data_IF_481750471739
#
_entry.id   IF_481750471739
#
_cell.length_a   1.000
_cell.length_b   1.000
_cell.length_c   1.000
_cell.angle_alpha   90.00
_cell.angle_beta   90.00
_cell.angle_gamma   90.00
#
_symmetry.space_group_name_H-M   'P 1'
#
loop_
_entity.id
_entity.type
_entity.pdbx_description
1 polymer ?
#
# COMPACT_ATOMS: atom_id res chain seq x y z
N UNK A 1 19.30 15.67 36.53
CA UNK A 1 20.20 14.98 35.98
C UNK A 1 19.88 15.24 34.60
N UNK A 2 20.93 15.83 33.98
CA UNK A 2 20.91 16.06 32.70
C UNK A 2 22.38 15.27 32.06
N UNK A 3 21.85 14.48 30.86
CA UNK A 3 23.19 13.73 30.24
C UNK A 3 22.08 12.18 29.48
N UNK A 4 21.86 12.31 28.37
CA UNK A 4 21.97 10.83 27.51
C UNK A 4 21.62 11.58 25.88
N UNK A 5 22.57 12.49 25.32
CA UNK A 5 22.11 13.34 24.07
C UNK A 5 22.56 12.37 23.23
N UNK A 6 22.22 11.69 22.16
CA UNK A 6 23.42 11.66 20.86
C UNK A 6 23.27 9.56 20.65
N UNK A 7 23.29 9.37 19.83
CA UNK A 7 23.79 8.70 19.19
C UNK A 7 22.43 7.36 17.80
N UNK A 8 21.46 8.03 17.05
CA UNK A 8 21.13 7.46 16.00
C UNK A 8 21.06 8.45 14.66
N UNK A 9 21.43 9.30 14.43
CA UNK A 9 21.15 9.86 13.38
C UNK A 9 23.04 10.27 12.52
N UNK A 10 22.93 8.97 12.05
CA UNK A 10 24.03 8.93 10.92
C UNK A 10 23.98 7.45 9.98
N UNK A 11 23.71 8.01 8.36
CA UNK A 11 23.28 6.61 7.81
C UNK A 11 22.72 6.90 6.82
N UNK A 12 22.86 8.48 6.40
CA UNK A 12 23.30 8.88 4.65
C UNK A 12 23.88 9.38 4.49
N UNK A 13 25.19 8.97 3.85
CA UNK A 13 25.92 9.50 2.68
C UNK A 13 27.25 8.49 2.33
N UNK A 14 27.83 8.52 0.92
CA UNK A 14 28.76 7.71 0.69
C UNK A 14 28.98 6.17 -0.10
N UNK A 15 28.39 5.83 -1.23
CA UNK A 15 28.82 5.71 -2.03
C UNK A 15 28.44 6.20 -3.09
N UNK A 16 29.09 6.87 -3.83
CA UNK A 16 29.21 7.08 -4.97
C UNK A 16 30.87 6.92 -5.52
N UNK A 17 31.18 6.67 -6.36
CA UNK A 17 32.36 5.72 -6.86
C UNK A 17 32.35 4.96 -8.01
N UNK A 18 31.60 5.39 -8.84
CA UNK A 18 32.09 5.47 -10.84
C UNK A 18 32.62 4.02 -10.61
N UNK A 19 31.97 3.30 -11.49
CA UNK A 19 32.26 2.07 -13.06
C UNK A 19 31.47 2.61 -14.14
N UNK A 20 31.78 3.12 -14.86
CA UNK A 20 31.64 3.25 -16.88
C UNK A 20 32.66 2.61 -16.82
N UNK A 21 32.07 1.68 -17.48
CA UNK A 21 33.09 0.66 -18.45
C UNK A 21 32.19 -0.52 -18.47
N UNK A 22 31.03 -0.57 -19.31
CA UNK A 22 31.41 -0.50 -20.98
C UNK A 22 30.73 -1.98 -21.11
N UNK A 23 29.94 -1.67 -22.41
CA UNK A 23 29.55 -3.18 -22.99
C UNK A 23 28.19 -3.72 -22.46
N UNK A 24 26.63 -3.06 -22.49
CA UNK A 24 26.46 -3.61 -23.70
C UNK A 24 25.37 -3.10 -23.73
N UNK A 25 25.01 -2.07 -24.98
CA UNK A 25 23.51 -1.47 -25.54
C UNK A 25 23.34 -2.51 -26.61
N UNK A 26 23.07 -3.68 -26.17
CA UNK A 26 22.46 -5.08 -26.88
C UNK A 26 21.34 -4.25 -27.71
N UNK A 27 21.44 -4.11 -28.59
CA UNK A 27 20.22 -4.10 -30.11
C UNK A 27 19.49 -5.26 -29.45
N UNK A 28 18.31 -4.91 -29.19
CA UNK A 28 16.81 -5.18 -29.20
C UNK A 28 16.59 -5.45 -30.44
N UNK A 29 17.42 -6.17 -31.49
CA UNK A 29 16.94 -6.36 -33.01
C UNK A 29 16.99 -8.31 -32.64
N UNK A 30 16.96 -8.89 -31.56
CA UNK A 30 16.88 -10.10 -31.47
C UNK A 30 16.01 -10.70 -32.28
N UNK A 31 15.98 -10.57 -33.69
CA UNK A 31 15.05 -11.86 -34.45
C UNK A 31 14.95 -12.87 -33.76
N UNK A 32 13.57 -13.26 -32.82
CA UNK A 32 13.34 -14.47 -32.09
C UNK A 32 13.08 -15.51 -33.11
N UNK A 33 13.48 -16.60 -32.51
CA UNK A 33 13.88 -17.73 -33.12
C UNK A 33 12.91 -17.91 -34.50
N UNK A 34 11.52 -17.78 -34.53
CA UNK A 34 10.73 -17.77 -35.19
C UNK A 34 10.66 -16.89 -36.29
N UNK A 35 11.51 -15.64 -36.27
CA UNK A 35 11.82 -15.04 -37.13
C UNK A 35 12.75 -15.48 -38.11
N UNK A 36 13.37 -16.09 -38.03
CA UNK A 36 14.51 -16.95 -38.34
C UNK A 36 14.00 -18.27 -38.95
N UNK A 37 13.05 -19.16 -38.61
CA UNK A 37 12.69 -20.22 -39.07
C UNK A 37 11.56 -19.30 -40.26
N UNK A 38 10.97 -18.45 -40.41
CA UNK A 38 10.16 -17.96 -41.01
C UNK A 38 10.89 -17.14 -42.61
N UNK A 39 12.03 -16.66 -42.26
CA UNK A 39 12.99 -16.33 -43.09
C UNK A 39 13.51 -17.32 -44.19
N UNK A 40 14.10 -18.77 -42.92
CA UNK A 40 14.66 -19.66 -43.72
C UNK A 40 13.33 -20.34 -44.78
N UNK A 41 11.78 -20.36 -44.16
CA UNK A 41 11.10 -21.17 -45.17
C UNK A 41 11.06 -20.27 -46.22
N UNK A 42 10.94 -18.59 -46.47
CA UNK A 42 10.83 -17.77 -47.73
C UNK A 42 12.33 -18.00 -48.72
N UNK A 43 13.40 -18.39 -47.83
CA UNK A 43 14.67 -18.90 -48.61
C UNK A 43 14.09 -19.76 -49.61
N UNK A 44 13.72 -20.61 -48.69
CA UNK A 44 13.73 -22.40 -49.26
C UNK A 44 12.49 -21.60 -50.57
N UNK A 45 11.75 -21.03 -50.59
CA UNK A 45 10.37 -21.05 -51.58
C UNK A 45 11.38 -20.12 -52.86
N UNK A 46 11.82 -19.49 -52.07
CA UNK A 46 12.92 -18.58 -53.28
C UNK A 46 12.95 -19.28 -54.11
N UNK A 47 14.58 -20.17 -53.34
CA UNK A 47 15.07 -20.89 -53.82
C UNK A 47 14.40 -22.27 -54.97
N UNK A 48 13.43 -22.70 -54.31
CA UNK A 48 12.72 -23.79 -55.80
C UNK A 48 12.00 -23.36 -56.25
N UNK A 49 11.98 -21.96 -56.87
CA UNK A 49 11.11 -21.14 -58.19
C UNK A 49 12.35 -20.92 -58.79
N UNK A 50 13.69 -20.84 -58.07
CA UNK A 50 14.76 -20.46 -58.99
C UNK A 50 15.03 -21.32 -59.72
N UNK A 51 14.84 -22.67 -59.02
CA UNK A 51 15.13 -24.65 -59.46
C UNK A 51 14.56 -24.40 -60.67
N UNK A 52 12.98 -24.02 -60.70
CA UNK A 52 12.48 -24.33 -62.07
C UNK A 52 12.10 -23.18 -62.88
N UNK A 53 12.59 -22.32 -62.82
CA UNK A 53 13.23 -21.44 -63.56
C UNK A 53 14.20 -22.19 -64.67
N UNK A 54 14.90 -22.19 -63.95
CA UNK A 54 16.81 -22.56 -64.14
C UNK A 54 16.73 -24.16 -65.33
N UNK A 55 15.06 -25.44 -64.28
CA UNK A 55 14.74 -26.49 -65.17
C UNK A 55 14.25 -26.39 -66.20
N UNK A 56 13.39 -24.71 -66.71
CA UNK A 56 12.35 -24.87 -67.76
C UNK A 56 13.49 -23.79 -68.52
N UNK A 57 14.15 -23.00 -68.16
CA UNK A 57 15.76 -22.78 -69.01
C UNK A 57 16.45 -23.60 -69.58
N UNK A 58 16.51 -24.11 -69.68
CA UNK A 58 18.19 -25.52 -69.49
C UNK A 58 17.70 -27.19 -69.79
N UNK A 59 16.50 -27.27 -70.16
CA UNK A 59 16.03 -28.75 -70.18
C UNK A 59 15.51 -28.73 -71.74
N UNK A 60 15.29 -27.67 -72.60
CA UNK A 60 14.38 -28.00 -73.67
C UNK A 60 15.42 -27.73 -75.22
N UNK A 61 16.88 -27.76 -75.16
CA UNK A 61 17.93 -27.40 -75.87
C UNK A 61 18.69 -29.22 -76.29
N UNK A 62 17.91 -30.10 -75.42
CA UNK A 62 18.45 -31.31 -75.85
C UNK A 62 17.91 -32.30 -75.90
N UNK A 63 17.19 -32.46 -77.12
CA UNK A 63 16.27 -33.54 -78.05
C UNK A 63 15.64 -32.88 -79.44
N UNK A 64 16.96 -32.82 -80.07
CA UNK A 64 16.98 -32.58 -81.68
C UNK A 64 16.98 -34.29 -82.03
N UNK A 65 16.13 -34.12 -83.17
CA UNK A 65 16.32 -35.24 -84.37
C UNK A 65 15.18 -36.26 -84.07
N UNK A 66 14.65 -36.88 -85.35
CA UNK A 66 14.88 -36.62 -86.83
C UNK A 66 13.45 -37.25 -87.68
N UNK A 67 13.34 -35.94 -88.82
CA UNK A 67 12.76 -36.65 -89.90
C UNK A 67 11.58 -37.93 -89.90
N UNK A 68 10.17 -37.44 -91.21
CA UNK A 68 10.13 -38.02 -92.07
C UNK A 68 9.30 -36.93 -93.16
N UNK A 69 9.82 -36.80 -94.35
CA UNK A 69 9.26 -36.80 -95.48
C UNK A 69 8.74 -38.11 -95.71
N UNK A 70 7.40 -37.84 -96.33
CA UNK A 70 6.84 -38.45 -96.96
C UNK A 70 5.70 -37.38 -97.67
N UNK A 71 6.08 -38.12 -99.41
CA UNK A 71 5.68 -37.17 -100.29
C UNK A 71 4.20 -38.01 -101.04
N UNK A 72 3.43 -37.80 -101.85
CA UNK A 72 2.61 -38.12 -102.29
C UNK A 72 1.09 -38.55 -101.99
N UNK A 73 0.34 -38.13 -102.68
CA UNK A 73 0.71 -38.44 -104.70
C UNK A 73 -0.65 -37.62 -105.05
N UNK A 74 -0.46 -36.89 -106.57
CA UNK A 74 -1.44 -36.17 -107.21
C UNK A 74 -2.89 -36.12 -107.22
N UNK A 75 -3.35 -35.43 -107.94
CA UNK A 75 -4.57 -35.41 -108.96
C UNK A 75 -4.08 -34.25 -109.97
N UNK A 76 -3.63 -34.56 -111.47
CA UNK A 76 -3.50 -33.71 -112.18
C UNK A 76 -4.57 -34.11 -113.50
N UNK A 77 -4.67 -33.55 -114.11
CA UNK A 77 -5.39 -32.39 -114.55
C UNK A 77 -6.77 -32.52 -115.35
N UNK A 78 -7.35 -31.49 -115.54
CA UNK A 78 -8.54 -31.58 -116.52
C UNK A 78 -8.64 -29.62 -116.41
N UNK A 79 -8.58 -29.39 -117.78
CA UNK A 79 -8.17 -28.05 -118.06
C UNK A 79 -9.53 -26.81 -117.93
N UNK A 80 -8.57 -25.71 -117.08
CA UNK A 80 -9.07 -24.90 -116.95
C UNK A 80 -7.95 -23.65 -116.63
N UNK A 81 -8.10 -22.85 -117.16
CA UNK A 81 -7.21 -21.52 -116.98
C UNK A 81 -6.31 -21.22 -116.26
N UNK A 82 -4.93 -21.54 -116.37
CA UNK A 82 -3.72 -20.94 -115.64
C UNK A 82 -3.86 -19.68 -114.29
N UNK A 83 -4.86 -19.24 -114.70
CA UNK A 83 -5.02 -17.83 -114.35
C UNK A 83 -6.32 -18.03 -112.84
N UNK A 84 -6.54 -19.04 -113.05
CA UNK A 84 -7.73 -19.05 -111.64
C UNK A 84 -6.70 -20.01 -111.18
N UNK A 85 -5.63 -20.21 -110.85
CA UNK A 85 -5.20 -20.88 -109.59
C UNK A 85 -4.03 -19.84 -109.07
N UNK A 86 -3.81 -19.24 -109.81
CA UNK A 86 -3.55 -17.75 -108.95
C UNK A 86 -4.43 -16.86 -108.61
N UNK A 87 -5.31 -16.77 -109.04
CA UNK A 87 -6.47 -16.15 -108.35
C UNK A 87 -7.03 -16.44 -107.16
N UNK A 88 -6.81 -17.88 -106.92
CA UNK A 88 -7.34 -18.42 -105.60
C UNK A 88 -5.95 -18.44 -104.89
N UNK A 89 -4.93 -18.29 -105.42
CA UNK A 89 -3.85 -18.45 -104.45
C UNK A 89 -3.32 -16.73 -103.86
N UNK A 90 -3.81 -15.64 -104.61
CA UNK A 90 -3.91 -14.22 -104.34
C UNK A 90 -4.78 -14.37 -103.01
N UNK A 91 -6.22 -14.76 -103.82
CA UNK A 91 -7.19 -14.50 -102.88
C UNK A 91 -7.22 -15.15 -101.31
N UNK A 92 -6.37 -16.05 -101.51
CA UNK A 92 -5.92 -16.88 -99.89
C UNK A 92 -4.84 -16.14 -99.10
N UNK A 93 -3.78 -15.61 -100.21
CA UNK A 93 -2.95 -14.39 -99.96
C UNK A 93 -3.90 -13.19 -99.15
N UNK A 94 -4.38 -12.33 -99.55
CA UNK A 94 -4.77 -11.62 -99.32
C UNK A 94 -5.86 -11.71 -97.93
N UNK A 95 -6.73 -13.01 -97.68
CA UNK A 95 -7.20 -13.44 -96.62
C UNK A 95 -6.03 -13.60 -95.86
N UNK A 96 -5.52 -14.29 -95.56
CA UNK A 96 -4.14 -14.48 -94.90
C UNK A 96 -3.39 -13.21 -94.29
N UNK A 97 -3.09 -12.61 -95.17
CA UNK A 97 -2.53 -10.37 -94.95
C UNK A 97 -3.87 -9.95 -94.08
N UNK A 98 -5.21 -10.20 -94.27
CA UNK A 98 -6.21 -9.49 -93.73
C UNK A 98 -6.63 -10.10 -92.23
N UNK A 99 -6.22 -11.66 -92.09
CA UNK A 99 -6.52 -12.11 -91.06
C UNK A 99 -4.89 -12.21 -89.98
N UNK A 100 -3.69 -11.84 -90.37
CA UNK A 100 -2.87 -11.25 -89.84
C UNK A 100 -2.71 -9.79 -89.43
N UNK A 101 -3.36 -8.86 -89.80
CA UNK A 101 -3.92 -7.71 -89.48
C UNK A 101 -4.64 -7.83 -88.75
N UNK A 102 -6.10 -8.69 -88.61
CA UNK A 102 -6.83 -9.00 -87.87
C UNK A 102 -5.91 -9.57 -86.03
N UNK A 103 -5.28 -10.54 -85.91
CA UNK A 103 -4.12 -10.85 -84.88
C UNK A 103 -3.53 -10.17 -84.62
N UNK A 104 -2.97 -8.74 -84.67
CA UNK A 104 -1.98 -7.98 -85.02
C UNK A 104 -2.78 -7.25 -83.70
N UNK A 105 -4.18 -6.69 -84.12
CA UNK A 105 -4.76 -5.84 -83.93
C UNK A 105 -5.15 -6.63 -82.30
N UNK A 106 -5.56 -7.79 -82.23
CA UNK A 106 -5.98 -8.78 -80.72
C UNK A 106 -4.80 -8.53 -80.15
N UNK A 107 -3.88 -9.10 -80.59
CA UNK A 107 -2.39 -8.61 -80.01
C UNK A 107 -2.66 -7.79 -78.82
N UNK A 108 -2.10 -6.18 -79.69
CA UNK A 108 -2.52 -5.07 -79.31
C UNK A 108 -3.56 -4.71 -77.99
N UNK A 109 -4.52 -5.21 -78.17
CA UNK A 109 -5.80 -5.31 -77.08
C UNK A 109 -5.32 -6.36 -76.23
N UNK A 110 -4.87 -7.08 -76.49
CA UNK A 110 -4.40 -8.45 -75.72
C UNK A 110 -3.39 -7.74 -74.34
N UNK A 111 -2.73 -7.10 -75.24
CA UNK A 111 -1.20 -6.44 -74.61
C UNK A 111 -1.35 -5.21 -73.25
N UNK A 112 -2.89 -4.43 -73.67
CA UNK A 112 -3.59 -3.27 -73.25
C UNK A 112 -4.00 -4.10 -71.86
N UNK A 113 -4.95 -5.56 -71.98
CA UNK A 113 -5.85 -5.61 -71.09
C UNK A 113 -4.93 -6.51 -70.25
N UNK A 114 -3.79 -6.90 -70.35
CA UNK A 114 -2.36 -7.39 -69.63
C UNK A 114 -2.10 -6.38 -69.10
N UNK A 115 -1.75 -5.31 -69.01
CA UNK A 115 -1.22 -4.23 -68.70
C UNK A 115 -1.96 -3.68 -67.76
N UNK A 116 -3.41 -3.23 -67.84
CA UNK A 116 -4.23 -3.21 -66.94
C UNK A 116 -4.62 -4.32 -65.63
N UNK A 117 -4.57 -5.48 -66.10
CA UNK A 117 -4.72 -6.63 -65.18
C UNK A 117 -3.85 -6.27 -64.42
N UNK A 118 -2.23 -6.07 -64.82
CA UNK A 118 -1.12 -6.04 -63.82
C UNK A 118 -1.40 -5.33 -62.78
N UNK A 119 -1.98 -4.04 -63.19
CA UNK A 119 -2.00 -2.48 -62.40
C UNK A 119 -3.09 -3.06 -61.59
N UNK A 120 -4.36 -3.41 -61.81
CA UNK A 120 -5.15 -4.04 -60.91
C UNK A 120 -4.74 -4.99 -59.61
N UNK A 121 -3.21 -6.01 -60.28
CA UNK A 121 -2.71 -6.48 -59.23
C UNK A 121 -2.16 -5.96 -58.41
N UNK A 122 -0.99 -5.08 -58.85
CA UNK A 122 -0.46 -4.21 -58.03
C UNK A 122 -1.14 -3.27 -57.06
N UNK A 123 -2.25 -2.45 -57.04
CA UNK A 123 -3.02 -1.72 -56.47
C UNK A 123 -3.91 -2.94 -55.52
N UNK A 124 -4.30 -3.56 -55.87
CA UNK A 124 -4.73 -4.78 -54.85
C UNK A 124 -3.95 -5.04 -53.67
N UNK A 125 -2.67 -5.62 -54.02
CA UNK A 125 -1.35 -5.90 -52.98
C UNK A 125 -1.18 -4.70 -52.52
N UNK A 126 -0.70 -3.78 -53.09
CA UNK A 126 -0.77 -2.19 -52.05
C UNK A 126 -1.64 -2.02 -50.62
N UNK A 127 -3.16 -2.22 -51.89
CA UNK A 127 -4.03 -1.74 -50.69
C UNK A 127 -4.53 -2.65 -49.25
N UNK A 128 -3.62 -4.38 -50.08
CA UNK A 128 -3.78 -5.00 -48.66
C UNK A 128 -2.92 -4.95 -47.74
N UNK A 129 -1.62 -4.32 -48.41
CA UNK A 129 -0.36 -4.03 -47.24
C UNK A 129 -0.87 -2.77 -46.37
N UNK A 130 -1.08 -1.99 -47.04
CA UNK A 130 -1.59 -0.78 -46.35
C UNK A 130 -2.80 -1.06 -45.13
N UNK A 131 -3.61 -1.87 -45.62
CA UNK A 131 -4.73 -2.56 -44.38
C UNK A 131 -3.79 -3.14 -43.14
N UNK A 132 -2.90 -4.45 -43.89
CA UNK A 132 -1.97 -4.63 -42.73
C UNK A 132 -1.59 -4.02 -41.84
N UNK A 133 -0.81 -3.15 -42.32
CA UNK A 133 -0.28 -1.83 -41.64
C UNK A 133 -0.80 -1.00 -40.86
N UNK A 134 -1.85 -0.46 -41.33
CA UNK A 134 -3.01 0.20 -40.46
C UNK A 134 -3.50 -0.73 -39.24
N UNK A 135 -3.80 -1.55 -39.48
CA UNK A 135 -4.27 -2.59 -38.39
C UNK A 135 -3.03 -3.11 -37.27
N UNK A 136 -2.12 -3.19 -38.22
CA UNK A 136 -0.47 -3.59 -37.48
C UNK A 136 -0.48 -2.31 -35.99
N UNK A 137 -0.40 -1.34 -36.69
CA UNK A 137 0.12 -0.17 -35.50
C UNK A 137 -1.30 0.08 -34.99
N UNK A 138 -2.69 0.34 -35.34
CA UNK A 138 -3.33 0.90 -35.05
C UNK A 138 -4.10 -0.05 -33.28
N UNK A 139 -2.87 -1.74 -33.42
CA UNK A 139 -3.21 -2.61 -32.54
C UNK A 139 -1.52 -2.47 -31.62
N UNK A 140 -1.06 -2.45 -32.05
CA UNK A 140 0.40 -1.37 -31.30
C UNK A 140 0.34 -0.03 -30.32
N UNK A 141 -0.60 0.92 -31.68
CA UNK A 141 -0.94 2.05 -30.41
C UNK A 141 -2.30 1.55 -29.26
N UNK A 142 -2.60 0.66 -29.71
CA UNK A 142 -3.54 0.52 -28.46
C UNK A 142 -3.43 -0.54 -27.09
N UNK A 143 -2.03 -1.03 -27.36
CA UNK A 143 -1.23 -1.88 -26.46
C UNK A 143 -0.67 -0.46 -25.32
N UNK A 144 -0.06 0.32 -26.62
CA UNK A 144 0.93 1.42 -25.91
C UNK A 144 0.08 2.28 -24.85
N UNK A 145 -1.21 2.33 -25.23
CA UNK A 145 -1.78 3.69 -24.68
C UNK A 145 -2.12 2.85 -23.72
N UNK A 146 -3.09 1.74 -23.57
CA UNK A 146 -3.29 0.89 -22.36
C UNK A 146 -2.19 0.61 -21.17
N UNK A 147 -0.92 0.33 -21.77
CA UNK A 147 0.41 0.08 -21.10
C UNK A 147 0.62 1.63 -20.20
N UNK A 148 0.56 2.70 -20.78
CA UNK A 148 0.88 3.96 -20.26
C UNK A 148 -0.42 4.20 -19.71
N UNK A 149 -1.68 4.35 -19.77
CA UNK A 149 -2.94 4.45 -18.58
C UNK A 149 -2.79 3.65 -17.45
N UNK A 150 -2.04 2.18 -17.52
CA UNK A 150 -1.96 1.35 -16.61
C UNK A 150 -0.95 2.28 -15.24
N UNK A 151 0.43 2.70 -15.74
CA UNK A 151 1.30 2.89 -15.44
C UNK A 151 1.03 4.28 -14.46
N UNK A 152 0.45 5.22 -15.56
CA UNK A 152 -0.10 6.44 -14.80
C UNK A 152 -0.77 5.90 -13.46
N UNK A 153 -2.20 5.47 -13.85
CA UNK A 153 -3.05 4.67 -12.80
C UNK A 153 -2.23 4.50 -11.35
N UNK A 154 -1.15 3.34 -11.88
CA UNK A 154 -0.31 2.64 -10.80
C UNK A 154 0.63 3.70 -10.23
N UNK A 155 1.40 4.85 -10.40
CA UNK A 155 1.68 5.92 -10.26
C UNK A 155 1.45 6.83 -9.29
N UNK A 156 -0.04 6.98 -9.77
CA UNK A 156 -1.23 7.85 -9.35
C UNK A 156 -1.95 7.94 -7.70
N UNK A 157 -2.03 6.20 -7.93
CA UNK A 157 -2.81 5.61 -6.91
C UNK A 157 -1.29 5.32 -5.85
N UNK A 158 -0.24 5.23 -6.28
CA UNK A 158 1.06 4.87 -5.23
C UNK A 158 1.32 6.36 -4.47
N UNK A 159 1.09 7.08 -5.24
CA UNK A 159 1.51 8.55 -4.75
C UNK A 159 0.45 9.42 -3.81
N UNK A 160 -0.95 8.82 -3.99
CA UNK A 160 -1.89 9.48 -2.81
C UNK A 160 -2.01 8.32 -1.76
N UNK A 161 -1.17 6.92 -2.47
CA UNK A 161 -1.28 6.22 -0.94
C UNK A 161 -0.18 6.87 -0.05
N UNK A 162 0.96 6.94 -0.78
CA UNK A 162 2.26 7.89 0.08
C UNK A 162 1.79 9.32 0.97
N UNK A 163 0.89 10.17 0.06
CA UNK A 163 0.39 11.12 0.59
C UNK A 163 -0.53 10.84 1.83
N UNK A 164 -1.33 10.00 1.99
CA UNK A 164 -2.41 9.72 2.46
C UNK A 164 -1.82 9.34 4.41
N UNK A 165 -0.55 8.56 3.82
CA UNK A 165 0.21 7.85 4.86
C UNK A 165 0.76 8.70 5.61
N UNK A 166 1.60 9.78 4.86
CA UNK A 166 2.45 10.85 5.34
C UNK A 166 1.22 12.17 6.27
N UNK A 167 0.11 12.28 5.42
CA UNK A 167 -1.08 12.72 6.35
C UNK A 167 -1.72 12.32 7.58
N UNK A 168 -1.87 11.11 7.67
CA UNK A 168 -1.63 10.28 9.09
C UNK A 168 -0.74 10.27 9.90
N UNK A 169 0.37 9.97 9.45
CA UNK A 169 1.47 10.08 10.36
C UNK A 169 1.54 11.37 10.49
N UNK A 170 1.18 12.80 10.44
CA UNK A 170 1.09 13.99 10.54
C UNK A 170 0.08 13.94 11.80
N UNK A 171 -1.23 13.66 11.79
CA UNK A 171 -2.27 13.37 12.56
C UNK A 171 -1.72 13.08 13.81
N UNK A 172 -1.30 11.82 13.91
CA UNK A 172 -0.80 11.12 15.06
C UNK A 172 0.11 11.45 15.86
N UNK A 173 1.31 12.01 14.67
CA UNK A 173 2.45 12.58 15.70
C UNK A 173 1.74 14.15 16.52
N UNK A 174 0.95 14.82 15.86
CA UNK A 174 -0.16 15.97 16.88
C UNK A 174 -0.69 15.57 17.82
N UNK A 175 -1.19 14.47 17.35
CA UNK A 175 -2.26 13.47 18.89
C UNK A 175 -1.15 13.11 19.88
N UNK A 176 -0.46 12.77 19.42
CA UNK A 176 0.56 12.36 20.29
C UNK A 176 1.53 13.52 21.36
N UNK A 177 1.93 14.70 20.53
CA UNK A 177 2.12 16.15 21.11
C UNK A 177 1.03 16.41 22.24
N UNK A 178 -0.26 16.50 22.04
CA UNK A 178 -1.03 17.08 22.69
C UNK A 178 -1.28 16.26 23.92
N UNK A 179 -1.39 14.74 23.97
CA UNK A 179 -1.44 14.31 24.79
C UNK A 179 0.04 14.24 25.88
N UNK A 180 1.11 14.12 25.15
CA UNK A 180 2.30 14.58 26.09
C UNK A 180 1.90 15.58 26.97
N UNK A 181 1.48 17.01 25.88
CA UNK A 181 1.30 18.25 26.73
C UNK A 181 0.25 18.36 27.96
N UNK A 182 -0.89 17.90 27.47
CA UNK A 182 -2.05 16.98 28.84
C UNK A 182 -1.61 16.53 29.98
N UNK A 183 -1.03 15.16 29.41
CA UNK A 183 -0.20 14.82 30.68
C UNK A 183 1.04 15.31 31.54
N UNK A 184 1.47 16.09 31.30
CA UNK A 184 2.00 16.86 31.65
C UNK A 184 2.03 18.29 32.79
N UNK A 185 0.97 18.50 31.94
CA UNK A 185 -0.23 19.56 33.22
C UNK A 185 -0.72 18.56 33.79
N UNK A 186 -1.42 17.41 33.48
CA UNK A 186 -1.84 16.36 34.97
C UNK A 186 -0.38 16.04 35.95
N UNK A 187 0.11 15.89 35.70
CA UNK A 187 1.57 15.67 36.38
C UNK A 187 1.56 16.85 37.45
N UNK A 188 1.63 17.82 37.05
CA UNK A 188 1.74 18.94 37.89
C UNK A 188 0.52 19.26 38.54
N UNK A 189 -0.38 19.00 38.20
CA UNK A 189 -1.44 19.26 39.17
C UNK A 189 -1.65 17.71 40.60
N UNK A 190 -1.16 16.66 40.29
CA UNK A 190 -0.77 15.18 40.80
C UNK A 190 0.32 16.10 41.75
N UNK A 191 1.08 16.34 41.91
CA UNK A 191 2.47 17.02 42.66
C UNK A 191 1.34 18.18 43.62
N UNK A 192 0.98 19.16 43.39
CA UNK A 192 0.49 19.86 43.87
C UNK A 192 -0.69 19.57 44.70
N UNK A 193 -1.85 18.25 44.34
CA UNK A 193 -2.23 17.88 45.54
C UNK A 193 -0.96 17.03 46.55
N UNK A 194 -0.02 16.41 46.27
CA UNK A 194 0.45 15.73 46.85
C UNK A 194 1.09 16.51 48.10
N UNK A 195 1.66 18.14 47.56
CA UNK A 195 2.30 18.92 48.43
C UNK A 195 1.18 19.39 49.16
N UNK A 196 -0.46 19.49 49.03
CA UNK A 196 -1.16 19.68 49.95
C UNK A 196 -1.73 18.78 50.87
N UNK A 197 -1.83 17.40 50.17
CA UNK A 197 -1.47 16.59 51.49
C UNK A 197 -0.70 16.71 52.16
N UNK A 198 0.56 17.04 52.06
CA UNK A 198 1.87 16.98 52.91
C UNK A 198 1.93 18.60 54.02
N UNK A 199 1.47 19.46 53.67
CA UNK A 199 0.98 20.76 54.43
C UNK A 199 0.16 20.10 55.37
N UNK A 200 -1.07 19.48 54.54
CA UNK A 200 -2.22 19.32 55.88
C UNK A 200 -2.16 18.62 56.81
N UNK A 201 -1.05 17.66 56.40
CA UNK A 201 -0.18 16.43 57.41
C UNK A 201 0.80 17.18 58.39
N UNK A 202 1.44 18.05 58.14
CA UNK A 202 1.93 19.55 59.28
C UNK A 202 1.49 19.92 59.91
N UNK A 203 0.06 20.53 59.36
CA UNK A 203 -0.76 21.25 60.16
C UNK A 203 -1.24 20.63 61.77
N UNK A 204 -1.69 18.80 61.04
CA UNK A 204 -2.48 18.20 62.08
C UNK A 204 -1.43 17.65 63.04
N UNK A 205 0.27 17.66 62.95
CA UNK A 205 0.73 16.79 63.98
C UNK A 205 0.95 18.35 64.75
N UNK A 206 0.81 19.48 64.02
CA UNK A 206 1.06 21.00 65.04
C UNK A 206 0.08 20.74 65.94
N UNK A 207 -1.19 20.50 65.66
CA UNK A 207 -2.15 20.61 66.45
C UNK A 207 -2.39 19.12 67.16
N UNK A 208 -1.73 18.33 67.11
CA UNK A 208 -2.29 16.89 67.92
C UNK A 208 -1.02 17.75 68.80
N UNK A 209 -0.46 17.88 68.30
CA UNK A 209 0.95 18.59 70.08
C UNK A 209 0.56 19.75 70.21
N UNK A 210 0.07 21.05 69.58
CA UNK A 210 -0.90 21.81 71.07
C UNK A 210 -1.97 21.00 72.04
N UNK A 211 -2.78 20.10 71.43
CA UNK A 211 -3.38 19.68 72.43
C UNK A 211 -3.09 18.95 73.09
N UNK A 212 -2.36 17.98 73.34
CA UNK A 212 -1.19 17.47 74.14
C UNK A 212 -0.97 18.52 75.31
N UNK A 213 -0.27 19.52 74.59
CA UNK A 213 -0.05 20.14 75.61
C UNK A 213 -0.92 21.08 76.71
N UNK A 214 -2.13 20.82 75.71
CA UNK A 214 -3.68 21.68 76.46
C UNK A 214 -3.85 20.49 78.08
N UNK A 215 -3.88 19.07 77.08
CA UNK A 215 -4.32 18.14 77.86
C UNK A 215 -3.30 17.81 79.22
N UNK A 216 -1.96 18.51 79.06
CA UNK A 216 -0.73 18.66 80.00
C UNK A 216 -1.19 19.49 81.42
N UNK A 217 -1.32 20.81 80.45
CA UNK A 217 -1.79 21.93 81.35
C UNK A 217 -3.18 22.03 82.19
N UNK A 218 -3.84 21.16 81.53
CA UNK A 218 -5.34 20.65 82.36
C UNK A 218 -5.16 20.11 83.42
N UNK A 219 -4.18 19.32 83.45
CA UNK A 219 -4.14 18.14 84.07
C UNK A 219 -3.12 18.37 85.38
N UNK A 220 -1.92 19.82 84.86
CA UNK A 220 -1.64 20.34 86.40
C UNK A 220 -2.68 21.59 87.45
N UNK A 221 -3.27 21.94 86.27
CA UNK A 221 -4.78 23.16 86.65
C UNK A 221 -5.48 22.16 87.65
N UNK A 222 -5.73 20.83 87.34
CA UNK A 222 -6.37 19.51 88.22
C UNK A 222 -5.56 19.22 89.38
N UNK A 223 -4.40 19.02 89.25
CA UNK A 223 -4.21 19.09 90.30
C UNK A 223 -3.84 20.35 91.52
N UNK A 224 -3.40 21.57 90.65
CA UNK A 224 -3.27 22.56 92.04
C UNK A 224 -4.16 22.98 91.87
N UNK A 225 -5.72 22.68 91.60
CA UNK A 225 -7.36 22.50 92.21
C UNK A 225 -7.27 21.71 93.60
N UNK A 226 -6.88 20.52 93.38
CA UNK A 226 -6.96 19.02 94.27
C UNK A 226 -5.94 19.76 95.51
N UNK A 227 -5.09 19.99 95.60
CA UNK A 227 -4.08 20.71 96.53
C UNK A 227 -4.88 21.90 97.65
N UNK A 228 -5.39 22.77 96.69
CA UNK A 228 -6.20 24.11 97.12
C UNK A 228 -7.48 23.80 98.64
N UNK A 229 -8.07 22.77 97.28
CA UNK A 229 -9.35 22.36 98.14
C UNK A 229 -8.72 21.44 99.59
N UNK A 230 -8.00 20.65 99.56
CA UNK A 230 -7.42 19.38 100.45
C UNK A 230 -6.72 20.69 101.46
N UNK A 231 -5.99 21.87 101.39
CA UNK A 231 -5.15 22.48 102.20
C UNK A 231 -6.85 23.27 103.28
N UNK A 232 -7.61 23.80 101.85
CA UNK A 232 -8.93 24.47 102.69
C UNK A 232 -9.64 23.43 103.39
N UNK A 233 -9.68 22.24 103.29
CA UNK A 233 -10.15 21.17 103.92
C UNK A 233 -9.53 20.80 105.49
N UNK A 234 -7.64 20.76 105.42
CA UNK A 234 -7.09 20.90 106.86
C UNK A 234 -7.02 22.35 107.86
N UNK A 235 -7.06 23.31 106.82
CA UNK A 235 -7.41 24.54 107.58
C UNK A 235 -8.78 24.71 108.39
N UNK A 236 -9.73 24.74 107.92
CA UNK A 236 -11.15 24.21 108.41
C UNK A 236 -11.58 23.46 109.51
N UNK A 237 -10.47 22.54 109.72
CA UNK A 237 -10.23 21.34 110.85
C UNK A 237 -9.67 22.28 111.91
N UNK A 238 -9.26 23.41 111.92
CA UNK A 238 -8.57 23.74 113.09
C UNK A 238 -9.24 25.32 113.29
N UNK A 239 -9.87 25.94 114.51
CA UNK A 239 -10.87 27.19 114.14
C UNK A 239 -9.97 28.44 114.75
N UNK A 240 -8.70 28.55 114.14
CA UNK A 240 -8.35 30.30 113.64
C UNK A 240 -7.48 30.91 113.07
N UNK A 241 -8.21 30.49 111.74
CA UNK A 241 -7.40 30.92 110.37
C UNK A 241 -8.37 31.16 109.04
N UNK A 242 -9.79 31.94 109.06
CA UNK A 242 -10.53 32.12 108.42
C UNK A 242 -10.24 33.06 106.94
N UNK A 243 -9.44 33.87 106.81
CA UNK A 243 -8.74 34.96 106.22
C UNK A 243 -8.17 34.32 105.27
N UNK A 244 -7.27 33.03 105.71
CA UNK A 244 -6.23 32.44 104.94
C UNK A 244 -7.22 31.47 103.69
N UNK A 245 -8.47 31.05 104.44
CA UNK A 245 -9.19 29.89 103.43
C UNK A 245 -10.03 30.87 102.31
N UNK A 246 -10.81 32.05 102.67
CA UNK A 246 -11.33 32.94 102.02
C UNK A 246 -10.33 33.32 100.49
N UNK A 247 -8.99 34.03 100.73
CA UNK A 247 -7.99 33.97 99.89
C UNK A 247 -7.67 32.12 98.73
N UNK A 248 -7.43 31.42 99.63
CA UNK A 248 -7.75 29.93 98.90
C UNK A 248 -8.84 29.40 98.45
N UNK A 249 -9.98 30.08 98.71
CA UNK A 249 -11.39 29.79 98.21
C UNK A 249 -11.22 30.35 96.76
N UNK A 250 -10.70 31.75 96.62
CA UNK A 250 -10.40 32.64 95.47
C UNK A 250 -9.78 32.03 94.33
N UNK A 251 -8.86 31.29 94.95
CA UNK A 251 -7.99 30.79 93.96
C UNK A 251 -8.54 29.42 93.82
N UNK A 252 -9.67 28.35 94.25
CA UNK A 252 -10.01 27.42 93.77
C UNK A 252 -11.17 28.33 92.64
N UNK A 253 -11.80 28.79 92.87
CA UNK A 253 -12.58 29.56 91.79
C UNK A 253 -12.06 30.24 90.38
N UNK A 254 -11.15 30.90 90.62
CA UNK A 254 -10.22 30.63 89.47
C UNK A 254 -8.99 29.90 88.65
N UNK A 255 -8.73 29.17 89.55
CA UNK A 255 -8.19 27.52 88.63
C UNK A 255 -9.34 26.83 87.87
N UNK A 256 -10.77 26.86 88.73
CA UNK A 256 -11.96 26.34 88.19
C UNK A 256 -12.28 26.68 86.96
N UNK A 257 -12.04 28.38 86.74
CA UNK A 257 -12.56 29.04 85.26
C UNK A 257 -11.45 28.61 84.31
N UNK A 258 -10.07 28.81 84.92
CA UNK A 258 -8.98 28.34 83.95
C UNK A 258 -9.23 26.94 83.14
N UNK A 259 -9.72 25.99 83.90
CA UNK A 259 -10.05 24.85 83.35
C UNK A 259 -10.55 24.60 82.92
N UNK A 260 -11.82 25.85 82.89
CA UNK A 260 -13.42 25.45 82.14
C UNK A 260 -13.17 26.37 80.77
N UNK A 261 -12.74 26.81 80.54
CA UNK A 261 -11.78 27.98 79.25
C UNK A 261 -11.09 26.97 78.84
N UNK A 262 -9.75 26.05 79.33
CA UNK A 262 -9.22 25.27 78.52
C UNK A 262 -10.02 24.04 77.88
N UNK A 263 -10.64 23.52 78.64
CA UNK A 263 -11.87 22.87 78.68
C UNK A 263 -12.75 23.56 76.98
N UNK A 264 -13.05 24.51 76.96
CA UNK A 264 -13.49 25.22 75.49
C UNK A 264 -12.70 24.96 74.81
N UNK A 265 -11.38 25.83 74.72
CA UNK A 265 -10.32 25.56 74.14
C UNK A 265 -9.98 24.48 73.04
N UNK A 266 -10.00 23.33 73.90
CA UNK A 266 -9.86 21.99 73.43
C UNK A 266 -10.86 21.68 72.47
N UNK A 267 -12.01 21.76 72.97
CA UNK A 267 -13.07 21.35 72.20
C UNK A 267 -13.04 21.90 70.89
N UNK A 268 -12.69 23.01 70.65
CA UNK A 268 -12.76 23.99 69.55
C UNK A 268 -11.40 23.86 68.51
N UNK A 269 -10.31 23.42 69.45
CA UNK A 269 -9.21 22.40 68.52
C UNK A 269 -9.02 21.33 68.34
N UNK A 270 -10.30 20.89 68.82
CA UNK A 270 -10.59 19.10 68.47
C UNK A 270 -11.44 19.05 67.24
N UNK A 271 -12.22 20.19 67.04
CA UNK A 271 -12.97 20.56 65.96
C UNK A 271 -12.54 20.44 64.78
N UNK A 272 -11.15 21.23 64.89
CA UNK A 272 -10.49 21.77 63.73
C UNK A 272 -9.56 20.34 63.56
N UNK A 273 -9.07 20.00 64.14
CA UNK A 273 -8.25 18.88 64.34
C UNK A 273 -9.18 17.66 63.36
N UNK A 274 -10.42 17.19 63.77
CA UNK A 274 -11.17 16.61 62.84
C UNK A 274 -11.75 16.66 61.16
N UNK A 275 -11.67 18.35 61.62
CA UNK A 275 -11.85 18.74 60.03
C UNK A 275 -10.84 18.64 58.94
N UNK A 276 -9.39 19.07 59.23
CA UNK A 276 -8.51 18.64 58.88
C UNK A 276 -8.33 17.50 58.56
N UNK A 277 -8.24 16.13 59.10
CA UNK A 277 -8.32 15.12 59.00
C UNK A 277 -9.44 14.44 58.06
N UNK A 278 -10.20 14.83 58.25
CA UNK A 278 -11.13 14.94 56.97
C UNK A 278 -10.50 15.52 55.72
N UNK A 279 -10.78 16.69 55.75
CA UNK A 279 -10.20 17.42 54.35
C UNK A 279 -8.91 16.60 53.77
N UNK A 280 -8.06 15.86 54.41
CA UNK A 280 -6.78 15.38 53.73
C UNK A 280 -7.28 13.77 53.54
N UNK A 281 -7.76 13.35 54.26
CA UNK A 281 -8.75 11.85 54.15
C UNK A 281 -9.22 11.80 52.62
N UNK A 282 -10.03 12.92 52.54
CA UNK A 282 -10.87 13.07 51.09
C UNK A 282 -9.86 13.66 50.03
N UNK A 283 -8.67 14.34 49.70
CA UNK A 283 -7.87 14.34 48.96
C UNK A 283 -7.05 13.16 48.77
N UNK A 284 -6.48 12.22 49.81
CA UNK A 284 -6.03 10.89 49.83
C UNK A 284 -6.98 10.17 48.80
N UNK A 285 -8.36 9.85 49.20
CA UNK A 285 -9.40 9.02 48.65
C UNK A 285 -9.16 9.56 46.74
N UNK A 286 -9.59 10.98 47.21
CA UNK A 286 -9.57 11.44 45.25
C UNK A 286 -8.14 10.80 44.50
N UNK A 287 -6.73 10.85 45.02
CA UNK A 287 -5.79 10.56 44.52
C UNK A 287 -5.53 9.42 44.43
N UNK A 288 -6.32 8.50 45.57
CA UNK A 288 -6.43 6.70 45.23
C UNK A 288 -7.48 6.79 43.91
N UNK A 289 -8.46 7.08 43.59
CA UNK A 289 -9.43 7.09 42.73
C UNK A 289 -8.71 7.37 41.56
N UNK A 290 -7.55 8.34 41.46
CA UNK A 290 -7.01 8.59 40.31
C UNK A 290 -5.73 7.50 39.68
N UNK A 291 -5.13 6.75 40.82
CA UNK A 291 -4.49 5.56 41.02
C UNK A 291 -5.12 4.75 40.34
N UNK A 292 -6.10 4.27 40.37
CA UNK A 292 -6.67 3.10 40.16
C UNK A 292 -7.38 3.33 38.43
N UNK A 293 -7.86 4.51 38.22
CA UNK A 293 -7.61 5.02 36.84
C UNK A 293 -6.59 4.87 36.04
N UNK A 294 -5.33 5.42 36.53
CA UNK A 294 -4.42 5.28 36.03
C UNK A 294 -4.30 3.36 36.05
N UNK A 295 -4.46 2.58 36.82
CA UNK A 295 -4.18 1.16 36.83
C UNK A 295 -5.30 0.48 35.54
N UNK A 296 -6.17 1.11 35.33
CA UNK A 296 -7.12 0.54 34.59
C UNK A 296 -6.85 1.18 32.94
N UNK A 297 -6.40 2.31 33.01
CA UNK A 297 -5.46 3.25 31.66
C UNK A 297 -4.55 1.79 31.34
N UNK A 298 -3.76 1.51 32.10
CA UNK A 298 -2.58 1.18 32.09
C UNK A 298 -3.03 -0.42 31.32
N UNK A 299 -3.97 -1.01 31.53
CA UNK A 299 -4.33 -2.18 31.72
C UNK A 299 -4.98 -1.96 30.12
N UNK A 300 -5.58 -1.11 29.75
CA UNK A 300 -6.21 -0.90 28.34
C UNK A 300 -5.19 -0.92 27.21
N UNK A 301 -3.96 0.25 27.44
CA UNK A 301 -2.78 0.34 27.02
C UNK A 301 -2.43 -0.90 26.39
N UNK A 302 -1.90 -1.92 27.59
CA UNK A 302 -1.56 -3.34 27.36
C UNK A 302 -2.34 -4.24 26.44
N UNK A 303 -3.73 -4.63 26.63
CA UNK A 303 -4.58 -5.12 25.66
C UNK A 303 -4.35 -4.05 24.11
N UNK A 304 -4.38 -3.16 23.78
CA UNK A 304 -4.16 -2.25 22.29
C UNK A 304 -3.07 -2.73 21.97
N UNK A 305 -1.73 -2.73 22.85
CA UNK A 305 0.06 -2.80 22.13
C UNK A 305 -0.26 -4.75 21.97
N UNK A 306 -0.67 -5.55 22.49
CA UNK A 306 -0.91 -6.76 22.45
C UNK A 306 -1.42 -6.78 21.07
N UNK A 307 -3.03 -6.50 20.95
CA UNK A 307 -3.53 -6.39 19.29
C UNK A 307 -2.90 -5.94 18.10
N UNK A 308 -2.02 -4.69 18.43
CA UNK A 308 -1.43 -3.82 17.20
C UNK A 308 -0.36 -4.93 17.40
N UNK A 309 0.57 -5.06 18.04
CA UNK A 309 1.51 -6.61 18.02
C UNK A 309 1.33 -7.68 16.91
N UNK A 310 -0.15 -7.95 17.61
CA UNK A 310 -1.00 -8.97 16.45
C UNK A 310 -0.98 -8.79 14.98
N UNK A 311 -1.90 -7.64 14.80
CA UNK A 311 -2.00 -6.75 13.49
C UNK A 311 -0.77 -6.76 13.14
N UNK A 312 0.21 -6.61 13.48
CA UNK A 312 1.19 -6.12 12.86
C UNK A 312 2.12 -7.61 12.21
N UNK A 313 2.37 -8.64 13.26
CA UNK A 313 2.11 -9.92 12.54
C UNK A 313 1.61 -10.35 11.72
N UNK A 314 0.59 -10.48 11.75
CA UNK A 314 -0.54 -10.44 9.85
C UNK A 314 0.00 -9.47 8.72
N UNK A 315 -0.23 -8.72 9.49
CA UNK A 315 0.67 -7.75 7.96
C UNK A 315 2.12 -7.99 7.76
N UNK A 316 3.40 -8.51 8.36
CA UNK A 316 4.04 -9.09 7.79
C UNK A 316 4.15 -10.20 7.33
N UNK A 317 2.94 -11.41 7.98
CA UNK A 317 2.94 -12.58 7.21
C UNK A 317 2.19 -12.41 6.32
N UNK A 318 1.38 -11.47 5.33
CA UNK A 318 0.48 -11.38 4.26
C UNK A 318 1.34 -10.68 3.62
N UNK A 319 2.47 -9.36 4.07
CA UNK A 319 3.25 -9.10 3.32
C UNK A 319 4.92 -10.09 2.48
N UNK A 320 4.70 -11.23 3.40
CA UNK A 320 6.00 -11.59 3.00
C UNK A 320 5.54 -13.38 2.43
N UNK A 321 4.74 -13.33 1.14
CA UNK A 321 4.72 -14.17 0.24
C UNK A 321 6.00 -15.22 0.23
N UNK A 322 6.98 -15.14 0.15
CA UNK A 322 8.30 -15.86 0.23
C UNK A 322 8.37 -16.66 1.32
N UNK A 323 7.82 -16.29 2.34
CA UNK A 323 8.27 -17.91 3.30
C UNK A 323 7.32 -19.07 3.10
N UNK A 324 6.62 -19.03 2.54
CA UNK A 324 5.45 -19.98 1.80
C UNK A 324 6.56 -20.87 0.50
N UNK A 325 7.62 -21.25 1.39
CA UNK A 325 8.45 -21.99 0.28
C UNK A 325 7.10 -23.18 -0.42
N UNK A 326 7.60 -22.94 -2.08
CA UNK A 326 7.04 -24.04 -3.08
C UNK A 326 6.74 -25.53 -1.85
N UNK A 327 5.79 -25.69 -1.50
CA UNK A 327 5.10 -26.94 -1.22
C UNK A 327 4.41 -27.45 -2.98
N UNK A 328 5.22 -28.09 -3.45
CA UNK A 328 4.95 -28.66 -4.47
C UNK A 328 2.96 -29.24 -4.51
N UNK A 329 2.45 -29.03 -5.10
CA UNK A 329 0.96 -29.34 -5.61
C UNK A 329 -0.04 -29.19 -3.93
N UNK A 330 -0.53 -27.44 -4.34
CA UNK A 330 -1.00 -27.49 -3.67
C UNK A 330 -3.05 -27.36 -4.64
N UNK A 331 -3.52 -28.44 -4.43
CA UNK A 331 -4.65 -28.03 -5.35
C UNK A 331 -5.45 -27.23 -5.26
N UNK A 332 -5.33 -26.45 -6.08
CA UNK A 332 -6.79 -24.99 -5.59
C UNK A 332 -8.38 -25.79 -5.81
N UNK A 333 -8.54 -25.82 -4.69
CA UNK A 333 -9.77 -26.13 -4.69
C UNK A 333 -11.02 -25.23 -5.75
N UNK A 334 -11.49 -25.51 -6.55
CA UNK A 334 -12.31 -25.08 -7.82
C UNK A 334 -13.47 -24.15 -7.14
N UNK A 335 -13.66 -23.99 -5.70
CA UNK A 335 -14.61 -22.81 -5.28
C UNK A 335 -13.78 -21.37 -4.96
N UNK A 336 -12.32 -21.56 -5.54
CA UNK A 336 -11.56 -19.63 -5.08
C UNK A 336 -11.43 -19.36 -6.30
N UNK A 337 -11.65 -19.43 -7.50
CA UNK A 337 -11.91 -19.07 -9.00
C UNK A 337 -12.98 -18.36 -8.54
N UNK A 338 -13.00 -16.99 -8.06
CA UNK A 338 -14.05 -16.28 -8.64
C UNK A 338 -14.28 -16.29 -10.16
N UNK A 339 -15.87 -16.24 -10.30
CA UNK A 339 -16.35 -16.44 -11.88
C UNK A 339 -15.80 -15.31 -12.92
N UNK A 340 -15.06 -13.90 -12.61
CA UNK A 340 -14.47 -12.71 -12.83
C UNK A 340 -13.10 -13.02 -12.81
N UNK A 341 -12.72 -14.29 -12.67
CA UNK A 341 -11.10 -14.49 -13.07
C UNK A 341 -10.23 -14.36 -14.50
N UNK A 342 -9.19 -14.00 -14.80
CA UNK A 342 -9.05 -14.17 -16.35
C UNK A 342 -9.12 -15.62 -16.44
N UNK A 343 -7.88 -16.17 -15.48
CA UNK A 343 -8.15 -17.69 -15.66
C UNK A 343 -9.29 -18.38 -15.73
N UNK A 344 -10.44 -18.22 -15.21
CA UNK A 344 -11.47 -18.97 -15.02
C UNK A 344 -12.17 -18.79 -16.91
N UNK A 345 -12.20 -17.68 -16.53
CA UNK A 345 -12.70 -17.38 -18.79
C UNK A 345 -11.65 -17.80 -19.46
N UNK A 346 -10.28 -17.76 -19.54
CA UNK A 346 -9.66 -18.49 -20.52
C UNK A 346 -10.05 -20.09 -20.68
N UNK A 347 -10.02 -20.44 -19.63
CA UNK A 347 -10.60 -22.16 -19.31
C UNK A 347 -11.89 -22.57 -19.85
N UNK A 348 -13.02 -21.73 -19.60
CA UNK A 348 -14.32 -21.82 -20.02
C UNK A 348 -14.12 -21.91 -21.76
N UNK A 349 -13.43 -20.60 -22.35
CA UNK A 349 -13.70 -20.40 -23.62
C UNK A 349 -12.61 -21.45 -24.22
N UNK A 350 -11.62 -22.33 -23.52
CA UNK A 350 -11.33 -23.39 -24.36
C UNK A 350 -11.90 -24.50 -23.94
N UNK A 351 -12.84 -25.03 -23.17
CA UNK A 351 -13.88 -26.35 -22.90
C UNK A 351 -14.86 -25.69 -24.07
N UNK A 352 -15.36 -24.39 -24.27
CA UNK A 352 -16.80 -24.05 -25.84
C UNK A 352 -15.70 -24.69 -26.76
N UNK A 353 -14.58 -24.02 -27.20
CA UNK A 353 -13.63 -24.72 -27.94
C UNK A 353 -13.52 -26.37 -28.40
N UNK A 354 -13.53 -26.24 -27.57
CA UNK A 354 -13.43 -28.38 -26.85
C UNK A 354 -15.16 -29.04 -27.77
N UNK A 355 -15.85 -28.29 -27.39
CA UNK A 355 -16.91 -29.01 -27.63
C UNK A 355 -18.02 -28.73 -28.69
N UNK A 356 -16.83 -27.62 -29.70
CA UNK A 356 -17.37 -26.97 -30.98
C UNK A 356 -16.93 -28.22 -32.29
N UNK A 357 -15.90 -29.13 -31.58
CA UNK A 357 -15.08 -29.67 -32.09
C UNK A 357 -15.96 -31.62 -32.24
N UNK A 358 -16.77 -31.59 -31.48
CA UNK A 358 -17.01 -33.08 -31.19
C UNK A 358 -18.81 -32.42 -31.88
#
# INVERSE_FOLDING_TARGET
MMETLAMAEDGIARIDGMKQTGEDMFYMYGSTAGHTTEETDYIRKIRSTLEKIHNQLFKDDINGNTINSKNDTHNSPDGNSFDSRYKQIFEKLQDNDYSLAEAFKENEHLQIKTSSIFRYHLWLDFFKMNQLEASREAGSGAIREATRRLYENYSKKSAELRKRTKEEHEVIQASVTEYQETFKKSVVKLNDVAEKIEEKHGRILALENLMKRMEDEKASLLEKKWVLESEISRRMASPGNLNGCLDMQTKVSTTEEQITHLQQLMMLQHQSLRNLIQEREDLKNRLQEQDDTIEHLKERINTLECQNKEMKCKVEQTSNPSRLKVSKGVLVKESMLSSKSPYFMLRNIKLLKESERT
#
